data_IF_920511280360
#
_entry.id   IF_920511280360
#
_cell.length_a   1.000
_cell.length_b   1.000
_cell.length_c   1.000
_cell.angle_alpha   90.00
_cell.angle_beta   90.00
_cell.angle_gamma   90.00
#
_symmetry.space_group_name_H-M   'P 1'
#
loop_
_entity.id
_entity.type
_entity.pdbx_description
1 polymer ?
#
# COMPACT_ATOMS: atom_id res chain seq x y z
N UNK A 1 0.50 2.67 26.43
CA UNK A 1 -0.35 2.33 25.46
C UNK A 1 -1.60 2.93 25.57
N UNK A 2 -2.25 3.89 24.86
CA UNK A 2 -3.55 4.33 25.13
C UNK A 2 -4.46 2.85 25.18
N UNK A 3 -5.52 2.72 26.29
CA UNK A 3 -6.41 2.10 26.14
C UNK A 3 -7.34 2.41 25.12
N UNK A 4 -7.47 1.19 23.77
CA UNK A 4 -8.66 1.12 22.90
C UNK A 4 -10.03 1.99 22.84
N UNK A 5 -10.43 2.38 24.11
CA UNK A 5 -11.81 3.11 24.66
C UNK A 5 -11.00 4.77 24.48
N UNK A 6 -10.08 5.16 24.94
CA UNK A 6 -10.17 6.33 24.34
C UNK A 6 -10.14 6.78 22.99
N UNK A 7 -9.62 6.34 22.46
CA UNK A 7 -9.56 6.13 21.02
C UNK A 7 -10.89 6.16 20.27
N UNK A 8 -11.66 5.29 20.77
CA UNK A 8 -12.88 5.25 20.04
C UNK A 8 -13.77 6.63 20.61
N UNK A 9 -13.69 6.99 21.67
CA UNK A 9 -14.07 8.33 22.08
C UNK A 9 -14.10 9.55 21.64
N UNK A 10 -12.52 9.42 20.84
CA UNK A 10 -11.73 10.73 20.43
C UNK A 10 -12.24 10.85 18.63
N UNK A 11 -12.43 9.62 18.50
CA UNK A 11 -12.92 9.20 16.69
C UNK A 11 -14.40 9.24 16.97
N UNK A 12 -15.19 8.41 17.14
CA UNK A 12 -16.64 8.05 17.51
C UNK A 12 -17.66 9.14 18.35
N UNK A 13 -16.86 9.94 18.97
CA UNK A 13 -17.71 10.22 20.10
C UNK A 13 -18.83 9.73 21.10
N UNK A 14 -18.04 8.36 21.11
CA UNK A 14 -19.03 7.53 22.24
C UNK A 14 -17.77 5.84 22.57
N UNK A 15 -18.28 5.14 23.16
CA UNK A 15 -17.71 3.61 23.28
C UNK A 15 -18.28 3.16 21.87
N UNK A 16 -17.35 2.80 21.12
CA UNK A 16 -17.78 1.49 19.35
C UNK A 16 -16.90 -0.26 20.04
N UNK A 17 -17.61 -1.00 18.94
CA UNK A 17 -16.82 -1.98 18.78
C UNK A 17 -15.25 -2.01 18.64
N UNK A 18 -13.97 -3.14 18.67
CA UNK A 18 -13.07 -2.89 18.66
C UNK A 18 -12.32 -2.93 16.98
N UNK A 19 -13.32 -3.42 16.54
CA UNK A 19 -13.65 -3.88 15.03
C UNK A 19 -13.85 -2.23 14.21
N UNK A 20 -14.54 -2.07 14.51
CA UNK A 20 -14.60 -0.23 14.36
C UNK A 20 -13.46 0.92 14.01
N UNK A 21 -12.99 0.41 15.33
CA UNK A 21 -11.36 1.15 15.79
C UNK A 21 -10.50 0.56 14.35
N UNK A 22 -10.35 -0.68 14.35
CA UNK A 22 -9.44 -1.13 13.85
C UNK A 22 -9.99 -0.55 11.69
N UNK A 23 -10.94 -0.96 11.82
CA UNK A 23 -11.76 -0.32 9.99
C UNK A 23 -10.94 1.06 10.23
N UNK A 24 -11.39 2.08 11.32
CA UNK A 24 -11.43 3.69 10.86
C UNK A 24 -9.56 3.28 10.71
N UNK A 25 -9.02 3.12 11.06
CA UNK A 25 -7.42 2.62 11.29
C UNK A 25 -6.48 1.98 10.21
N UNK A 26 -7.34 1.77 9.32
CA UNK A 26 -7.41 1.32 8.14
C UNK A 26 -7.37 2.23 6.82
N UNK A 27 -8.39 2.93 7.85
CA UNK A 27 -8.93 4.01 6.74
C UNK A 27 -8.32 4.85 6.44
N UNK A 28 -7.80 5.78 7.84
CA UNK A 28 -6.92 6.48 8.04
C UNK A 28 -5.52 6.44 7.59
N UNK A 29 -4.72 5.29 7.48
CA UNK A 29 -3.99 4.60 7.04
C UNK A 29 -4.27 4.63 5.59
N UNK A 30 -5.12 4.13 4.76
CA UNK A 30 -5.30 4.44 3.20
C UNK A 30 -5.49 5.97 3.08
N UNK A 31 -5.94 6.75 3.65
CA UNK A 31 -5.88 8.59 3.65
C UNK A 31 -4.65 9.15 3.44
N UNK A 32 -3.68 8.40 4.52
CA UNK A 32 -2.25 9.63 4.55
C UNK A 32 -1.28 8.27 3.46
N UNK A 33 -1.53 7.07 3.06
CA UNK A 33 -0.94 6.71 2.04
C UNK A 33 -1.29 7.40 0.67
N UNK A 34 -2.28 7.73 0.51
CA UNK A 34 -2.76 8.46 -0.89
C UNK A 34 -2.39 9.93 -0.28
N UNK A 35 -2.65 10.67 0.26
CA UNK A 35 -1.96 11.76 0.55
C UNK A 35 0.08 11.72 0.02
N UNK A 36 0.24 10.72 0.87
CA UNK A 36 1.84 10.78 0.03
C UNK A 36 2.06 10.44 -1.05
N UNK A 37 1.45 9.36 -1.82
CA UNK A 37 1.17 9.61 -3.44
C UNK A 37 0.58 10.53 -4.00
N UNK A 38 -0.09 11.12 -3.93
CA UNK A 38 -0.10 12.25 -4.43
C UNK A 38 0.83 13.36 -4.28
N UNK A 39 1.40 13.81 -3.31
CA UNK A 39 2.14 14.66 -2.91
C UNK A 39 3.84 13.97 -3.82
N UNK A 40 3.90 13.07 -3.88
CA UNK A 40 5.02 12.67 -4.22
C UNK A 40 4.69 12.10 -6.17
N UNK A 41 3.91 12.71 -6.22
CA UNK A 41 2.92 12.42 -7.72
C UNK A 41 3.62 13.77 -8.69
N UNK A 42 3.32 14.98 -7.50
CA UNK A 42 3.66 16.15 -8.19
C UNK A 42 5.15 16.53 -8.00
N UNK A 43 6.46 15.62 -7.68
CA UNK A 43 7.58 15.76 -7.54
C UNK A 43 8.06 14.40 -9.26
N UNK A 44 6.80 13.75 -9.81
CA UNK A 44 7.27 13.01 -10.42
C UNK A 44 7.65 11.61 -10.28
N UNK A 45 7.40 11.12 -9.16
CA UNK A 45 7.29 10.05 -8.31
C UNK A 45 6.28 8.95 -8.36
N UNK A 46 5.97 8.02 -8.35
CA UNK A 46 5.77 6.99 -9.08
C UNK A 46 5.36 6.05 -7.63
N UNK A 47 4.56 5.99 -7.00
CA UNK A 47 4.59 4.93 -5.79
C UNK A 47 2.94 4.26 -5.92
N UNK A 48 3.64 2.87 -5.23
CA UNK A 48 2.26 2.08 -5.49
C UNK A 48 2.02 1.48 -4.04
N UNK A 49 0.81 1.30 -3.72
CA UNK A 49 0.76 1.27 -2.31
C UNK A 49 -0.39 -0.10 -1.64
N UNK A 50 0.24 -0.83 -0.90
CA UNK A 50 -0.08 -1.71 -0.10
C UNK A 50 -1.38 -1.64 0.76
N UNK A 51 -1.90 -3.08 1.02
CA UNK A 51 -3.18 -2.58 1.82
C UNK A 51 -2.44 -2.55 3.61
N UNK A 52 -3.07 -1.79 4.17
CA UNK A 52 -2.78 -1.15 5.44
C UNK A 52 -2.54 -2.58 6.16
N UNK A 53 -1.53 -2.75 7.04
CA UNK A 53 -1.35 -4.08 8.14
C UNK A 53 -1.53 -3.51 9.34
N UNK A 54 -2.39 -4.73 10.24
CA UNK A 54 -1.99 -4.07 11.37
C UNK A 54 -1.05 -5.05 12.21
N UNK A 55 -0.72 -4.61 13.15
CA UNK A 55 0.33 -5.15 14.14
C UNK A 55 2.25 -5.22 13.22
N UNK A 56 1.99 -4.58 12.14
CA UNK A 56 3.38 -4.38 11.54
C UNK A 56 4.63 -3.94 12.60
N UNK A 57 4.94 -4.74 13.05
CA UNK A 57 6.80 -4.12 13.37
C UNK A 57 7.72 -3.74 12.58
N UNK A 58 7.59 -2.86 12.54
CA UNK A 58 8.97 -2.25 11.57
C UNK A 58 10.07 -2.24 12.05
N UNK A 59 10.64 -3.03 12.03
CA UNK A 59 12.62 -3.12 12.74
C UNK A 59 13.17 -2.21 11.76
N UNK A 60 13.87 -2.25 12.68
CA UNK A 60 15.20 -0.43 12.70
C UNK A 60 15.43 -0.29 11.35
N UNK A 61 15.84 1.19 10.57
CA UNK A 61 16.36 1.51 9.31
C UNK A 61 15.67 2.68 8.74
N UNK A 62 16.41 2.94 8.08
CA UNK A 62 16.73 4.26 7.21
C UNK A 62 15.12 4.46 6.01
N UNK A 63 14.75 5.83 6.19
CA UNK A 63 13.91 6.54 5.16
C UNK A 63 12.56 6.43 5.69
N UNK A 64 12.67 6.36 7.40
CA UNK A 64 11.16 6.26 7.60
C UNK A 64 11.01 7.39 7.95
N UNK A 65 9.28 7.97 8.01
CA UNK A 65 8.67 9.58 8.18
C UNK A 65 7.65 9.23 9.28
N UNK A 66 7.94 9.65 10.13
CA UNK A 66 6.75 9.14 11.63
C UNK A 66 6.44 10.97 12.05
N UNK A 67 4.82 10.78 11.82
CA UNK A 67 3.82 11.55 12.36
C UNK A 67 3.77 11.53 13.39
N UNK A 68 3.28 12.05 14.59
CA UNK A 68 2.38 11.91 15.72
C UNK A 68 1.26 13.00 16.33
N UNK A 69 0.72 12.44 16.42
CA UNK A 69 -0.72 12.83 16.86
C UNK A 69 -0.56 13.05 18.27
N UNK A 70 -0.77 13.61 18.86
CA UNK A 70 -0.99 13.46 21.02
C UNK A 70 -2.15 14.50 20.98
N UNK A 71 -3.05 13.34 21.59
CA UNK A 71 -4.54 13.58 22.29
C UNK A 71 -4.95 13.46 23.26
N UNK A 72 -5.25 13.79 24.35
CA UNK A 72 -5.33 13.66 25.55
C UNK A 72 -5.90 11.90 25.90
N UNK A 73 -4.72 11.49 26.45
CA UNK A 73 -4.72 10.23 26.68
C UNK A 73 -4.35 9.01 25.75
N UNK A 74 -4.56 9.44 24.62
CA UNK A 74 -4.37 9.37 23.26
C UNK A 74 -2.88 9.43 22.34
N UNK A 75 -2.02 8.55 22.07
CA UNK A 75 -1.07 8.93 20.97
C UNK A 75 -1.29 8.36 19.82
N UNK A 76 -1.72 8.78 18.37
CA UNK A 76 -1.50 8.32 17.10
C UNK A 76 -0.22 8.31 16.43
N UNK A 77 0.22 7.50 16.03
CA UNK A 77 1.70 7.68 15.06
C UNK A 77 1.35 6.74 13.47
N UNK A 78 1.59 7.87 12.78
CA UNK A 78 1.76 7.06 11.49
C UNK A 78 2.97 7.27 10.57
N UNK A 79 3.35 5.78 10.32
CA UNK A 79 4.76 5.70 10.03
C UNK A 79 4.58 5.17 8.77
N UNK A 80 5.82 6.08 7.48
CA UNK A 80 5.42 5.42 6.38
C UNK A 80 6.88 5.25 5.63
N UNK A 81 7.45 4.37 5.06
CA UNK A 81 8.35 3.27 4.66
C UNK A 81 8.26 3.63 2.88
N UNK A 82 9.14 4.15 2.39
CA UNK A 82 9.28 4.33 1.24
C UNK A 82 10.63 3.05 0.98
N UNK A 83 9.90 1.80 0.19
CA UNK A 83 11.04 1.20 -0.68
C UNK A 83 11.50 1.06 -2.13
N UNK A 84 12.38 1.04 -2.31
CA UNK A 84 13.04 1.69 -3.65
C UNK A 84 12.85 -0.32 -4.27
N UNK A 85 11.45 -0.40 -5.24
CA UNK A 85 11.70 -1.85 -5.32
C UNK A 85 11.50 -1.85 -7.32
N UNK A 86 12.66 -2.39 -8.04
CA UNK A 86 13.05 -2.92 -9.28
C UNK A 86 12.15 -3.47 -9.94
N UNK A 87 11.33 -2.63 -10.59
CA UNK A 87 10.65 -2.91 -11.28
C UNK A 87 11.32 -4.10 -12.78
N UNK A 88 10.83 -4.84 -13.15
CA UNK A 88 11.14 -6.30 -14.26
C UNK A 88 9.66 -6.19 -15.44
N UNK A 89 10.45 -6.55 -16.65
CA UNK A 89 9.22 -6.86 -17.62
C UNK A 89 9.48 -8.49 -17.24
N UNK A 90 7.60 -8.70 -17.34
CA UNK A 90 6.66 -9.92 -16.39
C UNK A 90 6.20 -10.21 -17.95
N UNK A 91 6.18 -11.24 -18.13
CA UNK A 91 5.54 -11.71 -19.22
C UNK A 91 3.95 -11.68 -18.78
N UNK A 92 2.82 -11.38 -19.38
CA UNK A 92 1.65 -11.02 -19.35
C UNK A 92 0.92 -12.74 -18.63
N UNK A 93 1.16 -13.97 -19.25
CA UNK A 93 0.85 -15.27 -18.64
C UNK A 93 1.60 -15.28 -17.36
N UNK A 94 2.54 -14.49 -16.72
CA UNK A 94 3.05 -14.49 -15.22
C UNK A 94 2.86 -13.77 -14.26
N UNK A 95 1.74 -12.47 -15.05
CA UNK A 95 1.20 -11.68 -13.64
C UNK A 95 0.47 -12.47 -12.68
N UNK A 96 0.43 -11.92 -11.49
CA UNK A 96 -0.52 -12.59 -10.19
C UNK A 96 -0.84 -11.30 -9.67
N UNK A 97 -2.16 -11.85 -9.21
CA UNK A 97 -2.63 -10.50 -8.04
C UNK A 97 -1.33 -10.23 -7.05
N UNK A 98 -1.30 -8.86 -6.61
CA UNK A 98 -0.25 -8.20 -5.95
C UNK A 98 0.95 -7.14 -5.80
N UNK A 99 1.02 -8.17 -7.59
CA UNK A 99 2.25 -7.46 -8.48
C UNK A 99 1.69 -5.98 -8.46
N UNK A 100 2.76 -4.63 -8.72
CA UNK A 100 2.30 -3.70 -8.56
C UNK A 100 3.12 -3.18 -10.38
N UNK A 101 1.58 -2.49 -11.11
CA UNK A 101 2.04 -2.22 -12.21
C UNK A 101 3.28 -0.97 -12.30
N UNK A 102 4.21 -0.92 -12.85
CA UNK A 102 5.23 0.20 -13.00
C UNK A 102 5.16 1.23 -13.94
N UNK A 103 4.25 0.54 -15.13
CA UNK A 103 3.90 1.99 -16.21
C UNK A 103 2.53 1.87 -17.00
N UNK A 104 2.27 2.39 -17.05
CA UNK A 104 0.27 2.44 -18.15
C UNK A 104 0.50 1.38 -18.65
N UNK A 105 -0.60 0.75 -18.72
CA UNK A 105 -0.96 -0.61 -19.68
C UNK A 105 -1.93 0.14 -20.42
N UNK A 106 -1.85 -0.11 -21.53
CA UNK A 106 -2.68 0.54 -22.53
C UNK A 106 -3.16 -0.79 -23.32
N UNK A 107 -4.59 -0.61 -24.27
CA UNK A 107 -4.70 -1.56 -25.09
C UNK A 107 -3.69 -1.11 -26.68
N UNK A 108 -4.53 -1.82 -27.54
CA UNK A 108 -4.16 -1.29 -29.15
C UNK A 108 -4.41 -0.12 -29.55
N UNK A 109 -5.51 0.13 -29.04
CA UNK A 109 -6.30 1.09 -28.97
C UNK A 109 -6.00 2.31 -28.49
N UNK A 110 -4.62 2.38 -27.67
CA UNK A 110 -4.64 3.15 -26.75
C UNK A 110 -5.26 3.84 -25.64
N UNK A 111 -6.37 2.58 -25.65
CA UNK A 111 -7.11 3.15 -23.83
C UNK A 111 -6.48 2.61 -22.94
N UNK A 112 -6.13 3.27 -21.69
CA UNK A 112 -5.54 2.86 -20.65
C UNK A 112 -6.37 1.58 -20.18
N UNK A 113 -6.06 0.92 -19.53
CA UNK A 113 -6.69 -0.36 -19.12
C UNK A 113 -6.10 -0.23 -17.19
N UNK A 114 -4.62 -0.09 -16.87
CA UNK A 114 -4.39 -0.54 -15.79
C UNK A 114 -3.43 0.77 -15.66
N UNK A 115 -3.49 1.99 -14.29
CA UNK A 115 -2.33 2.41 -14.19
C UNK A 115 -1.24 2.26 -13.77
N UNK A 116 0.08 2.85 -14.00
CA UNK A 116 1.56 3.14 -12.73
C UNK A 116 0.71 2.87 -11.61
N UNK A 117 1.86 2.60 -10.82
CA UNK A 117 1.65 2.24 -9.35
C UNK A 117 0.31 1.55 -8.61
N UNK A 118 -0.60 0.99 -9.34
CA UNK A 118 -1.83 0.05 -9.09
C UNK A 118 -1.14 -1.46 -9.45
N UNK A 119 -2.06 -1.97 -7.97
CA UNK A 119 -1.31 -3.35 -7.10
C UNK A 119 -2.37 -4.37 -7.85
N UNK A 120 -2.27 -5.00 -9.03
CA UNK A 120 -3.27 -6.18 -9.16
C UNK A 120 -3.89 -6.96 -8.33
N UNK A 121 -5.60 -6.99 -8.64
CA UNK A 121 -6.39 -8.16 -7.55
C UNK A 121 -6.30 -9.27 -9.27
N UNK A 122 -6.81 -10.34 -8.99
CA UNK A 122 -7.48 -11.30 -9.89
C UNK A 122 -8.32 -11.06 -10.93
N UNK A 123 -8.84 -10.28 -10.95
CA UNK A 123 -9.83 -9.45 -11.58
C UNK A 123 -8.94 -8.94 -12.71
N UNK A 124 -8.48 -7.69 -12.12
CA UNK A 124 -7.23 -6.94 -13.03
C UNK A 124 -6.01 -7.80 -13.91
N UNK A 125 -6.07 -8.76 -13.48
CA UNK A 125 -5.32 -9.71 -13.74
C UNK A 125 -5.78 -10.21 -15.31
N UNK A 126 -6.53 -11.24 -14.88
CA UNK A 126 -7.83 -11.59 -15.86
C UNK A 126 -7.92 -10.39 -17.32
N UNK A 127 -8.12 -9.34 -16.74
CA UNK A 127 -8.46 -8.15 -17.88
C UNK A 127 -7.44 -7.71 -18.58
N UNK A 128 -6.06 -7.79 -18.40
CA UNK A 128 -4.99 -7.38 -18.73
C UNK A 128 -4.93 -8.91 -19.80
N UNK A 129 -5.04 -10.11 -19.24
CA UNK A 129 -4.99 -11.26 -19.98
C UNK A 129 -6.04 -11.06 -21.07
N UNK A 130 -7.07 -10.64 -21.23
CA UNK A 130 -8.49 -10.25 -22.17
C UNK A 130 -7.82 -10.00 -23.44
N UNK A 131 -6.80 -8.41 -23.25
CA UNK A 131 -6.71 -7.53 -24.10
C UNK A 131 -5.19 -7.82 -24.74
N UNK A 132 -4.60 -8.44 -23.77
CA UNK A 132 -2.90 -8.56 -24.29
C UNK A 132 -2.37 -10.11 -24.63
N UNK A 133 -1.40 -10.37 -25.32
CA UNK A 133 -1.15 -11.50 -25.80
C UNK A 133 0.05 -11.98 -24.38
N UNK A 134 -0.19 -13.08 -24.34
CA UNK A 134 -0.09 -14.00 -22.99
C UNK A 134 1.99 -13.96 -22.92
N UNK A 135 2.91 -13.53 -24.55
CA UNK A 135 3.55 -13.17 -24.64
C UNK A 135 4.26 -12.00 -24.18
N UNK A 136 3.19 -11.14 -24.50
CA UNK A 136 3.52 -9.35 -23.93
C UNK A 136 4.28 -9.30 -23.13
N UNK A 137 5.34 -8.18 -22.82
CA UNK A 137 6.25 -7.50 -21.59
C UNK A 137 5.14 -6.90 -21.04
N UNK A 138 5.43 -6.38 -19.99
CA UNK A 138 4.75 -5.53 -18.78
C UNK A 138 5.93 -5.02 -17.93
N UNK A 139 6.05 -3.86 -17.49
CA UNK A 139 6.99 -3.57 -16.41
C UNK A 139 6.13 -3.53 -15.07
N UNK A 140 6.37 -4.58 -14.05
CA UNK A 140 5.91 -4.67 -12.90
C UNK A 140 7.03 -5.39 -11.82
N UNK A 141 6.88 -5.17 -10.39
CA UNK A 141 7.20 -5.40 -9.78
C UNK A 141 6.47 -6.57 -8.66
N UNK A 142 7.28 -7.47 -8.52
CA UNK A 142 6.77 -8.39 -7.85
C UNK A 142 6.53 -8.34 -6.40
N UNK A 143 5.64 -8.28 -5.93
CA UNK A 143 5.51 -7.76 -4.06
C UNK A 143 6.12 -8.70 -3.31
N UNK A 144 7.20 -9.12 -2.98
CA UNK A 144 7.73 -9.87 -1.44
C UNK A 144 7.09 -9.55 -0.83
N UNK A 145 6.17 -10.48 -0.53
CA UNK A 145 5.38 -10.46 0.83
C UNK A 145 6.02 -11.09 1.89
N UNK A 146 7.47 -11.25 1.96
CA UNK A 146 8.10 -11.82 3.10
C UNK A 146 8.11 -9.84 4.02
N UNK A 147 7.56 -9.67 5.11
CA UNK A 147 8.10 -8.61 6.15
C UNK A 147 9.75 -9.06 6.25
N UNK A 148 10.56 -8.13 5.97
CA UNK A 148 11.84 -8.33 6.61
C UNK A 148 11.82 -9.48 7.96
N UNK A 149 12.43 -10.24 8.08
CA UNK A 149 12.45 -11.00 9.49
C UNK A 149 13.04 -10.44 10.38
N UNK A 150 12.51 -10.92 11.27
CA UNK A 150 13.45 -10.33 13.17
C UNK A 150 14.46 -11.04 12.57
N UNK A 151 15.97 -10.58 12.56
CA UNK A 151 17.03 -10.95 12.99
C UNK A 151 16.60 -11.78 14.63
N UNK A 152 17.05 -13.23 14.90
CA UNK A 152 16.62 -13.47 16.17
C UNK A 152 17.49 -12.24 17.07
N UNK A 153 16.69 -12.62 18.44
CA UNK A 153 17.04 -11.70 19.35
C UNK A 153 18.61 -11.67 19.52
N UNK A 154 19.20 -10.15 20.01
CA UNK A 154 20.36 -9.90 20.68
C UNK A 154 19.33 -9.14 21.59
#
# INVERSE_FOLDING_TARGET
>A
MASTPQLCTHLFGSPVASELVSDALREIANCVAGAVKRAALAENLAFAMSLPAMGASFGPGDGRRVWGFRFPGVTLSVRCLAVEVRARFIPVNQLRERMVIAQDIKAPTGLLIVSTGTMLTACAVGRIQDVMDNGDLVRAVVSSTSAPGLPPGQ
#
